data_IF_914435929112
#
_entry.id   IF_914435929112
#
_cell.length_a   1.000
_cell.length_b   1.000
_cell.length_c   1.000
_cell.angle_alpha   90.00
_cell.angle_beta   90.00
_cell.angle_gamma   90.00
#
_symmetry.space_group_name_H-M   'P 1'
#
loop_
_entity.id
_entity.type
_entity.pdbx_description
1 polymer ?
#
# COMPACT_ATOMS: atom_id res chain seq x y z
N UNK A 1 16.51 -34.67 -34.33
CA UNK A 1 16.88 -35.17 -33.10
C UNK A 1 14.80 -35.37 -33.07
N UNK A 2 14.15 -36.15 -32.94
CA UNK A 2 13.04 -36.37 -32.08
C UNK A 2 12.98 -36.20 -30.77
N UNK A 3 12.27 -35.32 -30.56
CA UNK A 3 12.02 -35.06 -28.96
C UNK A 3 11.18 -35.39 -28.45
N UNK A 4 11.56 -36.27 -27.28
CA UNK A 4 10.59 -37.41 -26.47
C UNK A 4 9.01 -36.36 -25.84
N UNK A 5 7.88 -37.34 -25.86
CA UNK A 5 7.11 -36.72 -25.40
C UNK A 5 6.87 -36.04 -23.76
N UNK A 6 7.85 -36.50 -22.81
CA UNK A 6 8.09 -35.89 -21.91
C UNK A 6 8.71 -34.32 -22.08
N UNK A 7 9.80 -34.25 -22.98
CA UNK A 7 10.27 -33.06 -22.96
C UNK A 7 9.12 -32.20 -24.41
N UNK A 8 8.65 -32.99 -24.78
CA UNK A 8 7.80 -31.56 -25.29
C UNK A 8 6.43 -30.87 -24.34
N UNK A 9 6.03 -32.01 -23.37
CA UNK A 9 5.12 -31.41 -22.03
C UNK A 9 6.29 -30.18 -21.51
N UNK A 10 7.56 -30.66 -21.17
CA UNK A 10 8.18 -29.96 -20.65
C UNK A 10 8.20 -28.34 -21.14
N UNK A 11 8.93 -28.43 -22.63
CA UNK A 11 9.35 -27.42 -23.20
C UNK A 11 7.70 -26.46 -23.56
N UNK A 12 6.62 -27.04 -23.43
CA UNK A 12 5.58 -26.20 -23.83
C UNK A 12 5.14 -25.42 -22.02
N UNK A 13 4.98 -26.57 -21.19
CA UNK A 13 4.82 -25.58 -19.99
C UNK A 13 6.23 -24.34 -19.61
N UNK A 14 7.32 -24.46 -20.39
CA UNK A 14 8.29 -23.88 -20.14
C UNK A 14 8.04 -22.02 -21.17
N UNK A 15 6.89 -22.31 -22.40
CA UNK A 15 6.65 -21.39 -23.11
C UNK A 15 5.82 -20.37 -22.68
N UNK A 16 5.05 -21.59 -21.66
CA UNK A 16 3.57 -21.16 -21.26
C UNK A 16 3.79 -19.93 -20.11
N UNK A 17 4.83 -20.88 -19.32
CA UNK A 17 5.79 -19.54 -18.43
C UNK A 17 6.55 -18.82 -18.83
N UNK A 18 7.29 -18.60 -19.82
CA UNK A 18 7.60 -17.39 -20.09
C UNK A 18 6.77 -16.74 -20.50
N UNK A 19 5.69 -17.27 -21.70
CA UNK A 19 5.01 -16.47 -22.24
C UNK A 19 4.32 -15.46 -20.98
N UNK A 20 3.36 -16.30 -19.77
CA UNK A 20 2.98 -15.47 -18.62
C UNK A 20 4.00 -14.44 -17.67
N UNK A 21 5.10 -15.05 -17.64
CA UNK A 21 6.23 -13.64 -17.34
C UNK A 21 6.50 -12.40 -18.41
N UNK A 22 6.50 -12.95 -19.53
CA UNK A 22 6.98 -11.79 -20.41
C UNK A 22 5.39 -10.25 -21.03
N UNK A 23 4.01 -11.31 -20.46
CA UNK A 23 2.98 -10.46 -20.18
C UNK A 23 3.02 -10.16 -19.34
N UNK A 24 2.90 -10.70 -17.82
CA UNK A 24 3.05 -10.01 -16.86
C UNK A 24 3.63 -8.40 -16.70
N UNK A 25 5.05 -8.94 -17.00
CA UNK A 25 6.19 -7.82 -17.10
C UNK A 25 5.73 -6.80 -18.19
N UNK A 26 5.25 -7.23 -19.18
CA UNK A 26 4.39 -5.93 -20.51
C UNK A 26 3.49 -5.37 -19.96
N UNK A 27 2.11 -5.98 -19.30
CA UNK A 27 0.96 -5.31 -18.32
C UNK A 27 1.64 -4.61 -16.75
N UNK A 28 2.91 -4.66 -16.33
CA UNK A 28 2.94 -4.38 -15.21
C UNK A 28 2.40 -3.02 -14.74
N UNK A 29 2.82 -1.94 -15.84
CA UNK A 29 1.98 -0.47 -15.50
C UNK A 29 0.90 -0.29 -15.33
N UNK A 30 0.05 -1.55 -16.07
CA UNK A 30 -1.26 -1.62 -15.84
C UNK A 30 -1.96 -2.28 -14.86
N UNK A 31 -0.95 -3.17 -14.20
CA UNK A 31 -1.24 -3.77 -13.30
C UNK A 31 -1.54 -3.22 -11.93
N UNK A 32 -0.69 -1.90 -11.04
CA UNK A 32 -0.52 -1.51 -10.44
C UNK A 32 -2.05 -0.93 -10.36
N UNK A 33 -2.30 -0.34 -11.09
CA UNK A 33 -4.25 0.40 -10.17
C UNK A 33 -4.59 -0.35 -10.19
N UNK A 34 -5.01 -1.87 -11.03
CA UNK A 34 -5.69 -2.87 -10.71
C UNK A 34 -5.75 -3.36 -9.44
N UNK A 35 -4.52 -4.06 -9.47
CA UNK A 35 -3.82 -4.25 -8.07
C UNK A 35 -4.68 -3.75 -6.68
N UNK A 36 -3.94 -1.90 -6.71
CA UNK A 36 -4.33 -1.16 -5.66
C UNK A 36 -6.21 -1.08 -5.69
N UNK A 37 -6.71 -0.95 -7.14
CA UNK A 37 -8.41 -0.95 -6.80
C UNK A 37 -8.90 -2.18 -6.76
N UNK A 38 -8.09 -3.26 -6.68
CA UNK A 38 -8.84 -5.05 -6.09
C UNK A 38 -8.47 -4.95 -4.40
N UNK A 39 -7.63 -4.34 -4.10
CA UNK A 39 -7.32 -4.55 -2.59
C UNK A 39 -8.42 -3.31 -2.00
N UNK A 40 -8.17 -2.33 -2.50
CA UNK A 40 -9.16 -1.21 -1.86
C UNK A 40 -10.78 -1.45 -2.13
N UNK A 41 -11.53 -2.49 -3.53
CA UNK A 41 -12.18 -3.08 -3.64
C UNK A 41 -12.73 -4.04 -2.56
N UNK A 42 -11.57 -4.84 -2.17
CA UNK A 42 -12.03 -5.81 -1.05
C UNK A 42 -12.53 -5.27 0.13
N UNK A 43 -11.27 -4.64 0.50
CA UNK A 43 -11.55 -3.44 1.71
C UNK A 43 -12.92 -2.51 2.23
N UNK A 44 -13.64 -2.32 0.84
CA UNK A 44 -14.66 -1.13 0.59
C UNK A 44 -16.01 -2.23 0.68
N UNK A 45 -15.98 -3.48 -0.18
CA UNK A 45 -17.22 -4.27 -0.07
C UNK A 45 -17.86 -4.26 1.01
N UNK A 46 -17.10 -4.71 2.49
CA UNK A 46 -18.39 -4.88 3.17
C UNK A 46 -18.73 -3.89 3.82
N UNK A 47 -18.92 -2.29 3.59
CA UNK A 47 -19.84 -1.29 3.59
C UNK A 47 -20.69 -1.11 2.48
N UNK A 48 -20.32 -1.20 1.29
CA UNK A 48 -21.47 -1.51 -0.18
C UNK A 48 -22.22 -2.56 0.49
N UNK A 49 -22.52 -3.74 0.86
CA UNK A 49 -22.81 -5.08 0.71
C UNK A 49 -24.02 -4.49 1.86
N UNK A 50 -23.46 -3.69 3.00
CA UNK A 50 -24.34 -3.32 4.40
C UNK A 50 -25.29 -2.55 3.71
N UNK A 51 -24.83 -1.51 2.93
CA UNK A 51 -26.24 -0.26 1.97
C UNK A 51 -26.76 -1.02 1.23
N UNK A 52 -26.68 -2.30 0.33
CA UNK A 52 -27.47 -3.01 -0.17
C UNK A 52 -27.96 -3.96 0.54
N UNK A 53 -28.12 -4.19 1.49
CA UNK A 53 -28.85 -4.66 2.68
C UNK A 53 -29.92 -4.27 3.00
N UNK A 54 -29.67 -2.76 2.90
CA UNK A 54 -30.64 -1.64 3.36
C UNK A 54 -31.50 -1.53 2.66
N UNK A 55 -31.37 -1.51 0.97
CA UNK A 55 -32.65 -1.60 0.08
C UNK A 55 -31.82 0.21 -0.60
N UNK A 56 -30.67 -0.06 -0.79
CA UNK A 56 -29.91 1.39 -1.47
C UNK A 56 -29.85 0.54 -3.22
N UNK A 57 -30.73 1.05 -3.91
CA UNK A 57 -29.52 0.51 -5.12
C UNK A 57 -28.47 0.67 -4.79
N UNK A 58 -27.85 -0.51 -6.08
CA UNK A 58 -25.84 -1.08 -5.37
C UNK A 58 -25.37 0.00 -6.22
N UNK A 59 -25.95 0.98 -7.32
CA UNK A 59 -25.19 2.25 -8.07
C UNK A 59 -24.99 3.11 -7.02
N UNK A 60 -25.76 3.50 -6.52
CA UNK A 60 -25.47 4.16 -4.81
C UNK A 60 -24.87 4.05 -4.00
N UNK A 61 -25.42 2.84 -3.38
CA UNK A 61 -24.16 2.10 -2.69
C UNK A 61 -22.79 2.25 -2.75
N UNK A 62 -22.27 1.97 -4.02
CA UNK A 62 -20.95 1.98 -4.37
C UNK A 62 -20.61 3.28 -4.83
N UNK A 63 -21.13 4.19 -5.03
CA UNK A 63 -20.60 5.62 -5.37
C UNK A 63 -20.46 6.52 -4.30
N UNK A 64 -21.62 6.40 -2.91
CA UNK A 64 -21.23 7.09 -1.80
C UNK A 64 -20.46 6.33 -1.28
N UNK A 65 -20.42 4.63 -1.07
CA UNK A 65 -18.62 4.65 -0.23
C UNK A 65 -17.45 5.33 -0.67
N UNK A 66 -17.28 4.98 -2.28
CA UNK A 66 -16.38 4.90 -2.86
C UNK A 66 -16.22 6.25 -2.60
N UNK A 67 -16.94 7.46 -2.57
CA UNK A 67 -16.60 8.92 -2.54
C UNK A 67 -15.74 9.63 -1.03
N UNK A 68 -16.93 8.48 0.38
CA UNK A 68 -16.79 8.69 1.18
C UNK A 68 -15.01 8.20 1.39
N UNK A 69 -14.64 7.35 1.20
CA UNK A 69 -13.74 6.41 1.37
C UNK A 69 -12.73 7.24 0.39
N UNK A 70 -12.40 8.08 -0.41
CA UNK A 70 -11.95 9.28 -0.83
C UNK A 70 -11.52 10.70 -0.18
N UNK A 71 -12.76 11.21 0.20
CA UNK A 71 -12.65 12.00 1.29
C UNK A 71 -12.10 11.81 2.44
N UNK A 72 -12.50 10.92 2.82
CA UNK A 72 -11.42 9.90 4.23
C UNK A 72 -10.19 10.12 4.25
N UNK A 73 -9.40 9.52 2.85
CA UNK A 73 -8.28 9.39 2.74
C UNK A 73 -7.49 10.94 2.02
N UNK A 74 -8.40 11.48 1.81
CA UNK A 74 -7.93 12.92 1.62
C UNK A 74 -7.56 13.57 2.71
N UNK A 75 -8.55 13.63 3.52
CA UNK A 75 -8.77 14.18 5.35
C UNK A 75 -7.54 13.86 5.79
N UNK A 76 -7.08 12.66 5.78
CA UNK A 76 -6.20 11.93 6.34
C UNK A 76 -4.50 12.28 6.00
N UNK A 77 -4.70 12.16 4.96
CA UNK A 77 -3.86 13.19 3.90
C UNK A 77 -3.34 14.49 4.00
N UNK A 78 -4.32 15.46 4.10
CA UNK A 78 -4.41 16.34 4.29
C UNK A 78 -3.92 16.91 6.31
N UNK A 79 -4.20 15.59 7.25
CA UNK A 79 -3.79 16.01 8.28
C UNK A 79 -2.13 15.66 8.81
N UNK A 80 -1.91 14.52 8.10
CA UNK A 80 -0.54 13.94 7.90
C UNK A 80 0.27 15.17 7.27
N UNK A 81 0.11 15.89 6.31
CA UNK A 81 1.18 16.99 5.75
C UNK A 81 1.59 17.59 6.89
N UNK A 82 0.85 18.19 7.16
CA UNK A 82 1.11 19.31 8.54
C UNK A 82 1.87 18.92 9.71
N UNK A 83 1.36 17.49 10.06
CA UNK A 83 2.23 17.06 11.24
C UNK A 83 3.80 16.53 10.76
N UNK A 84 3.95 15.88 9.72
CA UNK A 84 5.14 16.01 9.28
C UNK A 84 6.15 17.18 9.03
N UNK A 85 5.14 18.44 8.16
CA UNK A 85 5.88 19.24 8.20
C UNK A 85 6.40 20.24 9.73
N UNK A 86 5.48 19.80 10.55
CA UNK A 86 6.29 20.64 11.74
C UNK A 86 7.38 19.31 12.92
N UNK A 87 7.20 17.88 12.70
CA UNK A 87 8.07 17.07 13.38
C UNK A 87 9.20 16.71 12.38
N UNK A 88 9.20 16.92 11.00
CA UNK A 88 10.74 16.82 10.31
C UNK A 88 11.77 17.98 10.58
N UNK A 89 11.31 19.32 10.88
CA UNK A 89 12.34 19.94 11.15
C UNK A 89 12.59 19.81 12.45
N UNK A 90 11.84 19.34 14.09
CA UNK A 90 12.26 18.88 14.70
C UNK A 90 13.16 17.64 14.77
N UNK A 91 13.17 16.78 14.14
CA UNK A 91 14.00 15.53 14.07
C UNK A 91 15.50 16.58 13.01
N UNK A 92 15.42 16.89 12.07
CA UNK A 92 16.31 17.67 11.64
C UNK A 92 17.60 18.14 12.79
N UNK A 93 16.98 18.71 13.83
CA UNK A 93 17.40 19.37 14.55
C UNK A 93 17.80 18.97 15.87
N UNK A 94 17.48 17.89 16.23
CA UNK A 94 17.76 16.60 17.19
C UNK A 94 18.36 15.34 16.76
N UNK A 95 18.16 15.26 15.73
CA UNK A 95 19.17 14.11 15.30
C UNK A 95 20.53 14.04 15.31
N UNK A 96 21.05 15.53 15.03
CA UNK A 96 22.97 15.60 15.17
C UNK A 96 23.19 15.84 16.68
N UNK A 97 21.97 16.72 17.25
CA UNK A 97 22.82 16.19 19.09
C UNK A 97 22.69 15.31 19.81
N UNK A 98 21.48 14.34 19.00
CA UNK A 98 21.50 12.88 19.49
C UNK A 98 22.83 11.87 19.12
N UNK A 99 23.21 12.00 18.27
CA UNK A 99 24.87 11.80 17.19
C UNK A 99 25.95 12.06 18.18
N UNK A 100 25.80 13.17 18.04
CA UNK A 100 26.73 13.66 19.22
C UNK A 100 27.04 13.76 21.21
N UNK A 101 25.91 13.38 21.22
CA UNK A 101 25.75 12.92 22.74
C UNK A 101 25.68 11.33 22.77
N UNK A 102 25.57 10.53 21.78
CA UNK A 102 26.58 9.25 21.89
C UNK A 102 27.48 8.78 21.26
N UNK A 103 28.34 10.03 20.68
CA UNK A 103 29.32 10.15 20.12
C UNK A 103 30.28 10.37 21.82
N UNK A 104 29.75 11.28 22.82
CA UNK A 104 30.43 11.56 24.23
C UNK A 104 30.01 11.02 25.60
N UNK A 105 29.05 10.34 25.17
CA UNK A 105 28.86 9.51 26.31
C UNK A 105 28.82 7.60 26.03
N UNK A 106 28.41 7.21 24.91
CA UNK A 106 28.98 5.97 24.41
C UNK A 106 30.41 5.50 23.86
N UNK A 107 31.32 6.33 22.96
CA UNK A 107 32.34 6.49 22.55
C UNK A 107 33.55 5.97 23.78
N UNK A 108 33.62 6.64 24.78
CA UNK A 108 34.43 6.84 25.92
C UNK A 108 34.35 5.55 26.65
N UNK A 109 32.88 4.71 26.68
CA UNK A 109 32.73 3.49 27.50
C UNK A 109 32.91 2.15 26.15
N UNK A 110 32.90 2.83 25.11
CA UNK A 110 33.34 1.19 24.21
C UNK A 110 34.69 1.03 23.78
N UNK A 111 35.32 2.31 23.99
CA UNK A 111 36.94 2.24 23.66
C UNK A 111 37.43 1.99 25.37
N UNK A 112 36.54 1.63 26.08
CA UNK A 112 37.19 0.37 27.37
C UNK A 112 37.16 -1.00 26.61
N UNK A 113 36.49 -1.17 25.74
CA UNK A 113 36.30 -2.10 25.19
C UNK A 113 37.20 -2.43 23.95
N UNK A 114 38.20 -1.60 23.64
CA UNK A 114 38.88 -1.73 22.18
C UNK A 114 38.34 -1.48 20.78
N UNK A 115 36.87 -1.22 21.02
CA UNK A 115 35.85 -0.75 19.81
C UNK A 115 36.16 0.85 19.73
N UNK A 116 36.55 1.24 18.53
CA UNK A 116 36.96 2.84 18.39
C UNK A 116 35.54 3.02 17.40
N UNK A 117 34.17 3.57 17.60
CA UNK A 117 33.39 4.09 16.95
C UNK A 117 33.61 5.54 16.77
N UNK A 118 33.97 6.13 15.84
CA UNK A 118 33.64 7.55 15.54
C UNK A 118 32.55 8.05 14.73
N UNK A 119 31.19 7.98 15.40
CA UNK A 119 30.16 8.64 15.10
C UNK A 119 30.19 10.08 14.45
N UNK A 120 31.01 10.33 13.39
CA UNK A 120 31.31 11.38 12.77
C UNK A 120 29.75 12.18 12.46
N UNK A 121 29.56 13.08 13.49
CA UNK A 121 28.40 14.46 13.61
C UNK A 121 28.60 14.96 11.86
N UNK A 122 29.28 15.25 11.18
CA UNK A 122 29.36 16.31 10.30
C UNK A 122 28.81 15.47 9.22
N UNK A 123 29.38 13.66 8.85
CA UNK A 123 28.44 13.07 7.92
C UNK A 123 26.58 12.95 8.41
N UNK A 124 26.54 12.56 9.37
CA UNK A 124 25.11 12.50 9.95
C UNK A 124 24.34 13.69 9.71
N UNK A 125 24.87 15.05 10.54
CA UNK A 125 24.32 16.64 9.64
C UNK A 125 24.51 16.73 8.09
N UNK A 126 25.45 16.12 7.04
CA UNK A 126 25.06 16.47 5.95
C UNK A 126 24.18 15.30 5.29
N UNK A 127 23.82 14.13 5.79
CA UNK A 127 22.93 13.47 5.28
C UNK A 127 21.44 13.45 5.72
N UNK A 128 21.50 14.25 6.88
CA UNK A 128 20.63 14.64 7.60
C UNK A 128 19.95 15.97 6.36
N UNK A 129 20.87 16.84 5.91
CA UNK A 129 20.44 18.21 5.40
C UNK A 129 20.41 17.68 3.98
N UNK A 130 21.01 16.63 3.78
CA UNK A 130 20.82 15.78 2.07
C UNK A 130 19.33 15.73 1.57
N UNK A 131 19.23 14.34 2.97
CA UNK A 131 17.79 13.93 2.64
C UNK A 131 16.53 14.20 3.43
N UNK A 132 16.93 14.95 4.42
CA UNK A 132 16.11 15.92 5.19
C UNK A 132 16.39 17.47 5.13
N UNK A 133 16.33 17.67 3.98
CA UNK A 133 16.90 18.67 4.06
C UNK A 133 15.71 19.67 3.04
N UNK A 134 15.43 19.17 2.25
CA UNK A 134 14.05 19.49 1.22
C UNK A 134 12.95 19.80 2.29
N UNK A 135 12.67 21.13 2.46
CA UNK A 135 11.25 21.43 2.78
C UNK A 135 9.82 20.25 2.36
N UNK A 136 8.82 19.93 2.79
CA UNK A 136 8.01 19.09 2.00
C UNK A 136 7.19 20.22 0.48
N UNK A 137 7.29 21.09 0.62
CA UNK A 137 7.68 22.45 -1.02
C UNK A 137 8.38 22.00 -1.43
N UNK A 138 9.56 22.37 -1.67
CA UNK A 138 10.90 21.79 -1.95
C UNK A 138 11.11 20.70 -2.90
N UNK A 139 10.50 19.65 -1.87
CA UNK A 139 10.55 17.92 -2.43
C UNK A 139 9.25 17.87 -3.38
N UNK A 140 8.23 18.86 -3.12
CA UNK A 140 6.72 18.39 -4.20
C UNK A 140 7.55 19.60 -5.37
N UNK A 141 7.89 20.84 -5.23
CA UNK A 141 8.49 21.25 -6.86
C UNK A 141 9.33 20.52 -7.64
N UNK A 142 10.43 19.48 -6.71
CA UNK A 142 11.70 18.87 -7.13
C UNK A 142 10.81 17.75 -8.01
N UNK A 143 9.73 17.01 -7.00
CA UNK A 143 9.15 15.87 -7.93
C UNK A 143 7.89 16.78 -9.25
N UNK A 144 7.91 17.86 -9.19
CA UNK A 144 7.14 18.53 -9.99
C UNK A 144 7.82 18.90 -11.13
N UNK A 145 9.30 19.43 -11.07
CA UNK A 145 10.22 19.56 -12.31
C UNK A 145 10.70 18.34 -12.72
N UNK A 146 11.06 17.69 -11.98
CA UNK A 146 11.15 16.04 -12.28
C UNK A 146 10.25 15.49 -13.51
N UNK A 147 8.96 15.77 -12.84
CA UNK A 147 7.67 15.17 -13.94
C UNK A 147 7.61 15.79 -15.11
N UNK A 148 7.63 17.59 -15.08
CA UNK A 148 7.83 18.58 -16.57
C UNK A 148 8.91 17.82 -17.50
N UNK A 149 9.94 17.85 -16.65
CA UNK A 149 11.48 17.16 -17.48
C UNK A 149 11.04 15.43 -17.86
N UNK A 150 10.80 14.51 -17.38
CA UNK A 150 10.27 13.06 -17.67
C UNK A 150 8.83 13.32 -17.65
N UNK A 151 7.86 13.41 -18.63
CA UNK A 151 6.49 13.64 -18.81
C UNK A 151 5.64 12.06 -18.10
N UNK A 152 6.59 11.47 -18.60
CA UNK A 152 5.99 9.97 -18.19
C UNK A 152 5.49 9.87 -16.44
N UNK A 153 6.14 10.52 -15.22
CA UNK A 153 5.52 10.52 -14.42
C UNK A 153 4.15 10.77 -13.90
N UNK A 154 4.09 12.20 -14.56
CA UNK A 154 2.84 13.17 -14.10
C UNK A 154 1.63 12.19 -14.92
N UNK A 155 1.98 12.19 -16.52
CA UNK A 155 1.36 10.56 -16.84
C UNK A 155 0.58 9.52 -16.09
N UNK A 156 1.59 8.68 -15.51
CA UNK A 156 1.19 7.63 -15.16
C UNK A 156 0.55 8.39 -13.45
N UNK A 157 1.12 9.53 -12.73
CA UNK A 157 0.04 9.89 -11.41
C UNK A 157 -1.22 9.99 -12.35
N UNK A 158 -1.61 11.04 -13.27
CA UNK A 158 -2.88 11.37 -13.60
C UNK A 158 -3.40 9.95 -13.83
N UNK A 159 -3.08 8.81 -14.52
CA UNK A 159 -3.75 8.02 -15.02
C UNK A 159 -4.04 7.20 -13.80
N UNK A 160 -3.24 6.95 -13.14
CA UNK A 160 -3.62 6.08 -11.90
C UNK A 160 -4.82 6.95 -11.11
N UNK A 161 -4.63 8.26 -10.80
CA UNK A 161 -5.53 8.68 -9.93
C UNK A 161 -7.00 8.59 -11.00
N UNK A 162 -7.55 8.71 -11.90
CA UNK A 162 -8.63 8.46 -12.84
C UNK A 162 -8.44 6.93 -12.84
N UNK A 163 -7.48 5.94 -13.06
CA UNK A 163 -7.56 4.73 -13.19
C UNK A 163 -8.21 3.88 -11.94
N UNK A 164 -7.61 4.31 -10.90
CA UNK A 164 -7.86 3.46 -10.25
C UNK A 164 -9.20 3.69 -9.06
N UNK A 165 -9.82 4.64 -9.10
CA UNK A 165 -11.61 5.12 -8.73
C UNK A 165 -12.11 4.46 -9.92
N UNK A 166 -12.04 4.66 -11.01
CA UNK A 166 -12.74 3.94 -11.87
C UNK A 166 -12.75 2.45 -12.01
N UNK A 167 -11.91 1.68 -12.05
CA UNK A 167 -11.94 0.33 -11.71
C UNK A 167 -12.10 0.01 -10.62
N UNK A 168 -11.83 0.67 -9.53
CA UNK A 168 -12.68 0.69 -7.93
C UNK A 168 -14.17 0.45 -7.71
N UNK A 169 -14.47 1.26 -8.78
CA UNK A 169 -15.98 1.43 -9.14
C UNK A 169 -16.81 0.44 -9.91
N UNK A 170 -15.76 -0.16 -11.17
CA UNK A 170 -16.54 -1.24 -11.97
C UNK A 170 -16.25 -2.64 -10.47
N UNK A 171 -15.29 -2.66 -10.02
CA UNK A 171 -15.03 -4.21 -9.45
C UNK A 171 -15.82 -3.64 -8.30
N UNK A 172 -16.37 -2.94 -7.71
CA UNK A 172 -17.78 -2.89 -6.49
C UNK A 172 -18.95 -3.02 -7.23
N UNK A 173 -18.55 -2.90 -8.37
CA UNK A 173 -20.50 -2.87 -8.97
C UNK A 173 -20.19 -4.12 -9.73
N UNK A 174 -19.09 -4.88 -10.36
CA UNK A 174 -19.51 -6.73 -10.86
C UNK A 174 -18.81 -7.68 -9.72
N UNK A 175 -18.86 -6.82 -8.46
CA UNK A 175 -18.04 -8.13 -7.57
C UNK A 175 -18.63 -9.12 -7.49
N UNK A 176 -20.25 -9.33 -7.25
CA UNK A 176 -21.36 -10.64 -7.33
C UNK A 176 -21.43 -11.60 -8.76
N UNK A 177 -20.89 -10.88 -10.18
CA UNK A 177 -20.16 -11.48 -11.35
C UNK A 177 -19.39 -12.15 -11.42
N UNK A 178 -17.63 -11.38 -11.17
CA UNK A 178 -17.02 -11.54 -10.89
C UNK A 178 -16.54 -13.20 -10.11
N UNK A 179 -17.14 -12.94 -8.82
CA UNK A 179 -17.42 -14.07 -7.48
C UNK A 179 -17.67 -14.92 -7.98
N UNK A 180 -19.01 -15.02 -8.78
CA UNK A 180 -19.98 -16.28 -9.27
C UNK A 180 -18.80 -16.96 -11.09
N UNK A 181 -18.67 -15.89 -11.56
CA UNK A 181 -17.51 -16.76 -12.36
C UNK A 181 -16.12 -17.14 -11.80
N UNK A 182 -15.47 -16.54 -10.72
CA UNK A 182 -14.42 -17.07 -10.06
C UNK A 182 -14.67 -18.65 -9.56
N UNK A 183 -16.08 -19.08 -8.61
CA UNK A 183 -16.58 -19.91 -7.90
C UNK A 183 -16.88 -21.05 -9.03
N UNK A 184 -17.15 -20.73 -10.45
CA UNK A 184 -17.53 -21.64 -11.32
C UNK A 184 -16.17 -22.26 -11.95
N UNK A 185 -15.06 -21.26 -12.48
CA UNK A 185 -13.98 -21.86 -12.71
C UNK A 185 -12.97 -22.98 -11.31
N UNK A 186 -13.71 -23.25 -10.57
CA UNK A 186 -13.25 -24.27 -9.39
C UNK A 186 -14.32 -25.85 -9.47
N UNK A 187 -13.07 -26.73 -10.07
CA UNK A 187 -13.37 -28.28 -9.94
C UNK A 187 -14.62 -28.33 -8.91
N UNK A 188 -15.56 -29.15 -9.08
CA UNK A 188 -16.13 -29.06 -8.40
C UNK A 188 -15.69 -30.12 -6.85
N UNK A 189 -14.69 -30.79 -7.29
CA UNK A 189 -14.23 -31.78 -6.36
C UNK A 189 -13.30 -30.87 -5.17
N UNK A 190 -12.98 -29.58 -5.69
CA UNK A 190 -12.19 -28.51 -4.68
C UNK A 190 -13.21 -27.19 -3.78
N UNK A 191 -14.64 -27.07 -4.25
CA UNK A 191 -15.31 -26.34 -4.06
C UNK A 191 -15.42 -26.33 -2.00
N UNK A 192 -15.57 -27.48 -1.79
CA UNK A 192 -15.76 -27.65 -0.60
C UNK A 192 -14.55 -27.33 0.46
N UNK A 193 -13.65 -27.50 -0.18
CA UNK A 193 -12.54 -27.26 0.37
C UNK A 193 -11.96 -25.40 0.69
N UNK A 194 -12.11 -24.79 -0.82
CA UNK A 194 -12.52 -23.54 -0.60
C UNK A 194 -13.45 -22.77 0.08
N UNK A 195 -14.42 -23.14 0.00
CA UNK A 195 -15.29 -21.99 0.53
C UNK A 195 -15.40 -22.53 2.05
N UNK A 196 -14.50 -23.81 2.66
CA UNK A 196 -13.94 -23.75 4.18
C UNK A 196 -13.53 -22.95 3.91
N UNK A 197 -12.67 -22.86 3.30
CA UNK A 197 -10.93 -22.04 3.62
C UNK A 197 -11.16 -20.51 3.80
N UNK A 198 -12.36 -20.34 2.80
CA UNK A 198 -13.09 -18.36 2.93
C UNK A 198 -13.17 -18.07 4.03
N UNK A 199 -14.45 -19.29 4.13
CA UNK A 199 -15.30 -18.98 5.52
C UNK A 199 -14.10 -18.69 6.84
N UNK A 200 -13.15 -19.26 7.10
CA UNK A 200 -12.47 -19.30 8.08
C UNK A 200 -11.72 -18.05 7.97
N UNK A 201 -11.38 -17.95 6.88
CA UNK A 201 -10.61 -16.09 6.47
C UNK A 201 -11.58 -15.40 6.75
N UNK A 202 -12.58 -15.14 6.73
CA UNK A 202 -13.69 -14.26 6.96
C UNK A 202 -13.66 -14.20 8.35
N UNK A 203 -14.00 -14.97 8.80
CA UNK A 203 -14.28 -15.31 10.14
C UNK A 203 -12.76 -14.33 10.95
N UNK A 204 -11.72 -15.27 10.78
CA UNK A 204 -10.33 -14.78 11.42
C UNK A 204 -10.24 -12.90 11.03
N UNK A 205 -10.45 -12.38 9.88
CA UNK A 205 -10.29 -10.82 9.28
C UNK A 205 -11.41 -10.21 10.18
N UNK A 206 -12.48 -10.96 10.65
CA UNK A 206 -13.59 -10.34 11.10
C UNK A 206 -13.29 -9.58 12.58
N UNK A 207 -12.41 -10.83 13.25
CA UNK A 207 -12.63 -10.78 14.61
C UNK A 207 -10.72 -9.98 14.41
N UNK A 208 -9.77 -9.86 14.08
CA UNK A 208 -9.13 -8.93 13.96
C UNK A 208 -9.35 -7.73 13.59
N UNK A 209 -9.79 -7.27 12.08
CA UNK A 209 -10.62 -6.17 12.63
C UNK A 209 -11.01 -5.30 13.52
N UNK A 210 -12.15 -6.32 14.00
CA UNK A 210 -13.02 -5.64 15.51
C UNK A 210 -11.93 -5.70 17.00
N UNK A 211 -10.74 -6.39 16.35
CA UNK A 211 -9.81 -6.00 17.84
C UNK A 211 -9.17 -4.93 17.41
N UNK A 212 -9.02 -4.28 16.44
CA UNK A 212 -7.93 -3.87 15.65
C UNK A 212 -8.87 -2.23 15.96
N UNK A 213 -10.36 -2.47 15.56
CA UNK A 213 -10.45 -1.19 15.92
C UNK A 213 -11.31 -0.65 17.22
N UNK A 214 -10.88 -1.68 18.18
CA UNK A 214 -11.30 -1.61 19.67
C UNK A 214 -10.06 -1.15 20.05
N UNK A 215 -8.95 -1.20 19.68
CA UNK A 215 -7.65 -0.80 19.93
C UNK A 215 -7.06 0.83 19.70
N UNK A 216 -7.63 0.98 18.32
CA UNK A 216 -7.86 2.51 17.91
C UNK A 216 -8.56 3.21 18.42
N UNK A 217 -9.99 2.96 19.02
CA UNK A 217 -10.82 3.30 19.91
C UNK A 217 -10.49 3.49 20.96
N UNK A 218 -9.42 3.22 22.07
CA UNK A 218 -8.84 3.13 22.91
C UNK A 218 -8.00 3.88 22.97
N UNK A 219 -6.95 4.11 22.20
CA UNK A 219 -5.58 5.04 21.30
C UNK A 219 -6.31 6.56 21.48
N UNK A 220 -7.84 6.40 20.77
CA UNK A 220 -8.19 7.17 20.51
C UNK A 220 -8.13 8.56 21.97
N UNK A 221 -9.12 7.72 22.47
CA UNK A 221 -9.45 8.24 24.15
C UNK A 221 -8.22 8.91 24.69
N UNK A 222 -7.75 7.69 24.69
CA UNK A 222 -6.38 8.21 25.73
C UNK A 222 -5.75 9.46 24.94
N UNK A 223 -5.56 9.29 23.91
CA UNK A 223 -4.61 10.69 23.68
C UNK A 223 -5.64 12.00 23.43
N UNK A 224 -7.00 11.81 23.36
CA UNK A 224 -7.81 13.04 23.57
C UNK A 224 -8.30 13.26 24.61
N UNK A 225 -7.78 12.49 26.05
CA UNK A 225 -7.75 12.94 27.33
C UNK A 225 -6.64 12.95 27.68
N UNK A 226 -5.27 12.42 27.24
CA UNK A 226 -3.56 13.11 27.57
C UNK A 226 -3.13 14.84 27.22
#
# INVERSE_FOLDING_TARGET
MQLTPAQRQTLSWLLIALAGVLLVWLLSPVLTPFLIAGVLAYMLLPPVERLVKRRVPRVLAVTVVEVLAFVIMLAVLLLIVPIISKELPLLREQLPLLAEKMNTTVSPWLAQFGITVSLDGASIKAFVVKYLGANVEDGLAAALSSARIGGSFVLALVGNAVLIPAVLFYLLMDWPQLSKRAHNLIPPRLRNSVDSFVSESDTMLGQYLRGQLLVMLILAVYYSVG
#
